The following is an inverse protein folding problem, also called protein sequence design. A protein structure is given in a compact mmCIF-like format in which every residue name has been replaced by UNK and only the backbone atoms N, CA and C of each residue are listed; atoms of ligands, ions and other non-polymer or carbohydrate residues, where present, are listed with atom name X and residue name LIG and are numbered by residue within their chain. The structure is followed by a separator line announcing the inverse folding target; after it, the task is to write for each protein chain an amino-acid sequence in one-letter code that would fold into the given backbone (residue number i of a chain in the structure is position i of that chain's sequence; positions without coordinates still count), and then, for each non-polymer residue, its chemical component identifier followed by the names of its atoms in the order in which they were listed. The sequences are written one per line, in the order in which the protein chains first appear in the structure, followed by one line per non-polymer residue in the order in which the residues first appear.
data_IF_426606229118
#
_entry.id   IF_426606229118
#
_cell.length_a   1.000
_cell.length_b   1.000
_cell.length_c   1.000
_cell.angle_alpha   90.00
_cell.angle_beta   90.00
_cell.angle_gamma   90.00
#
_symmetry.space_group_name_H-M   'P 1'
#
loop_
_entity.id
_entity.type
_entity.pdbx_description
1 polymer ?
#
# COMPACT_ATOMS: atom_id res chain seq x y z
N UNK A 1 9.77 -2.09 -1.23
CA UNK A 1 9.88 -2.29 0.02
C UNK A 1 8.54 -1.11 0.65
N UNK A 2 7.97 -1.38 2.06
CA UNK A 2 7.54 -0.68 2.60
C UNK A 2 7.81 0.14 3.64
N UNK A 3 7.49 1.31 3.98
CA UNK A 3 8.63 2.79 4.73
C UNK A 3 7.62 2.32 5.83
N UNK A 4 6.77 2.03 6.06
CA UNK A 4 6.13 1.94 7.90
C UNK A 4 6.57 0.26 8.08
N UNK A 5 6.79 -0.54 6.94
CA UNK A 5 7.53 -2.23 7.43
C UNK A 5 8.81 -2.23 7.50
N UNK A 6 9.74 -1.15 7.21
CA UNK A 6 11.14 -1.04 7.13
C UNK A 6 11.20 -0.20 8.42
N UNK A 7 10.49 0.64 8.82
CA UNK A 7 10.42 1.01 10.35
C UNK A 7 10.17 -0.01 11.51
N UNK A 8 8.99 -0.75 11.32
CA UNK A 8 8.66 -1.59 12.08
C UNK A 8 9.55 -2.87 12.29
N UNK A 9 10.12 -3.56 11.12
CA UNK A 9 11.46 -4.54 11.14
C UNK A 9 12.60 -3.77 11.73
N UNK A 10 13.21 -2.60 11.67
CA UNK A 10 13.97 -1.61 12.65
C UNK A 10 13.93 -1.83 13.83
N UNK A 11 12.39 -1.40 14.14
CA UNK A 11 11.81 -1.51 15.83
C UNK A 11 11.95 -3.24 16.59
N UNK A 12 12.19 -3.77 15.48
CA UNK A 12 11.83 -5.16 15.94
C UNK A 12 13.44 -5.98 16.01
N UNK A 13 14.69 -4.49 15.70
CA UNK A 13 16.17 -4.85 15.86
C UNK A 13 16.41 -5.13 14.18
N UNK A 14 15.68 -5.40 13.57
CA UNK A 14 16.72 -5.37 12.02
C UNK A 14 17.82 -4.46 11.85
N UNK A 15 18.94 -4.95 11.03
CA UNK A 15 19.68 -3.99 10.33
C UNK A 15 19.33 -3.46 9.01
N UNK A 16 19.90 -1.92 8.82
CA UNK A 16 19.14 -2.04 7.36
C UNK A 16 19.66 -2.94 6.58
N UNK A 17 20.65 -3.58 6.11
CA UNK A 17 20.89 -5.09 5.57
C UNK A 17 19.89 -5.92 5.51
N UNK A 18 19.85 -6.26 6.37
CA UNK A 18 18.45 -7.42 6.66
C UNK A 18 16.91 -6.79 6.17
N UNK A 19 16.88 -5.46 6.53
CA UNK A 19 15.12 -4.15 6.08
C UNK A 19 15.46 -4.90 4.62
N UNK A 20 17.21 -4.92 3.60
CA UNK A 20 16.92 -4.58 2.36
C UNK A 20 16.63 -6.06 1.62
N UNK A 21 17.44 -6.70 2.41
CA UNK A 21 17.21 -7.96 1.56
C UNK A 21 15.79 -8.63 1.95
N UNK A 22 15.32 -8.48 2.95
CA UNK A 22 13.71 -8.80 2.63
C UNK A 22 12.70 -8.30 1.78
N UNK A 23 13.26 -7.01 1.43
CA UNK A 23 12.57 -6.49 0.54
C UNK A 23 12.44 -6.44 -0.75
N UNK A 24 13.82 -6.83 -1.27
CA UNK A 24 14.86 -6.84 -2.38
C UNK A 24 15.26 -8.30 -2.83
N UNK A 25 15.27 -9.03 -2.00
CA UNK A 25 16.13 -10.42 -2.39
C UNK A 25 17.21 -10.47 -2.39
N UNK A 26 17.77 -11.36 -3.09
CA UNK A 26 19.17 -11.63 -3.58
C UNK A 26 19.86 -10.46 -4.13
N UNK A 27 20.52 -9.61 -3.16
CA UNK A 27 21.02 -8.41 -3.67
C UNK A 27 22.25 -8.29 -2.76
N UNK A 28 22.97 -7.57 -3.00
CA UNK A 28 24.63 -6.89 -2.81
C UNK A 28 24.81 -5.41 -2.65
N UNK A 29 25.10 -4.83 -1.46
CA UNK A 29 24.93 -3.35 -1.29
C UNK A 29 26.40 -3.23 -1.32
N UNK A 30 26.59 -2.57 -2.73
CA UNK A 30 28.38 -1.90 -2.77
C UNK A 30 27.77 -0.07 -2.98
N UNK A 31 29.59 -0.19 -2.99
CA UNK A 31 29.80 1.59 -2.91
C UNK A 31 30.54 1.82 -4.34
N UNK A 32 29.90 1.36 -5.94
CA UNK A 32 30.63 2.16 -7.01
C UNK A 32 30.70 3.18 -7.35
N UNK A 33 31.65 3.70 -8.51
CA UNK A 33 31.74 4.82 -8.68
C UNK A 33 30.30 5.69 -9.40
N UNK A 34 30.05 6.44 -8.21
CA UNK A 34 28.69 6.95 -9.08
C UNK A 34 28.71 8.69 -9.39
N UNK A 35 28.36 8.76 -10.45
CA UNK A 35 28.21 10.54 -10.42
C UNK A 35 27.84 11.38 -9.25
N UNK A 36 28.71 12.31 -8.68
CA UNK A 36 28.40 13.11 -7.50
C UNK A 36 27.40 13.88 -7.81
N UNK A 37 26.51 14.00 -9.63
CA UNK A 37 25.88 14.65 -9.35
C UNK A 37 24.52 14.06 -9.88
N UNK A 38 23.36 14.35 -10.01
CA UNK A 38 22.09 14.09 -10.90
C UNK A 38 20.78 14.64 -11.47
N UNK A 39 20.41 14.55 -12.60
CA UNK A 39 19.66 15.50 -13.21
C UNK A 39 18.28 15.38 -12.94
N UNK A 40 17.92 16.33 -12.62
CA UNK A 40 16.20 16.14 -11.72
C UNK A 40 15.45 16.99 -12.53
N UNK A 41 13.87 17.46 -12.50
CA UNK A 41 12.76 18.75 -13.13
C UNK A 41 13.25 20.03 -12.76
N UNK A 42 14.26 19.70 -11.42
CA UNK A 42 14.65 21.31 -10.98
C UNK A 42 16.04 21.50 -11.16
N UNK A 43 16.77 20.97 -12.35
CA UNK A 43 17.73 21.49 -12.22
C UNK A 43 19.09 20.29 -11.87
N UNK A 44 20.31 20.21 -12.01
CA UNK A 44 21.81 19.31 -11.38
C UNK A 44 21.62 19.45 -10.00
N UNK A 45 21.60 18.63 -9.53
CA UNK A 45 21.95 18.46 -7.58
C UNK A 45 22.84 17.63 -7.71
N UNK A 46 23.47 18.13 -6.47
CA UNK A 46 24.29 17.21 -5.33
C UNK A 46 23.83 15.66 -5.20
N UNK A 47 24.15 14.53 -5.19
CA UNK A 47 23.38 13.57 -5.23
C UNK A 47 23.46 13.10 -3.83
N UNK A 48 24.38 12.44 -3.35
CA UNK A 48 24.69 12.43 -1.72
C UNK A 48 23.79 13.51 -0.54
N UNK A 49 24.70 15.05 -1.29
CA UNK A 49 23.82 16.43 -0.30
C UNK A 49 22.48 16.43 -0.85
N UNK A 50 22.21 17.51 -1.87
CA UNK A 50 21.38 18.48 -2.08
C UNK A 50 19.63 17.24 -2.58
N UNK A 51 20.11 16.38 -3.28
CA UNK A 51 19.42 15.68 -2.97
C UNK A 51 18.85 14.88 -2.86
N UNK A 52 19.49 13.66 -1.77
CA UNK A 52 19.11 12.67 -0.92
C UNK A 52 18.66 13.23 0.47
N UNK A 53 19.72 14.60 0.89
CA UNK A 53 19.34 14.89 2.22
C UNK A 53 17.59 15.65 2.15
N UNK A 54 17.50 16.31 0.73
CA UNK A 54 16.52 16.72 0.29
C UNK A 54 14.89 15.77 0.31
N UNK A 55 15.08 14.69 0.12
CA UNK A 55 13.98 13.68 -0.23
C UNK A 55 13.24 13.52 1.33
N UNK A 56 12.39 13.81 0.75
CA UNK A 56 10.68 14.27 1.80
C UNK A 56 9.76 12.85 1.79
N UNK A 57 10.29 11.93 1.93
CA UNK A 57 10.05 10.88 1.68
C UNK A 57 9.07 10.40 3.28
N UNK A 58 10.59 9.97 4.20
CA UNK A 58 10.06 9.38 5.49
C UNK A 58 10.14 10.46 7.00
N UNK A 59 9.96 10.05 7.80
CA UNK A 59 10.14 11.40 8.84
C UNK A 59 11.75 11.24 9.57
N UNK A 60 12.20 11.87 9.85
CA UNK A 60 13.96 11.92 10.23
C UNK A 60 14.15 12.03 12.01
N UNK A 61 12.89 10.99 12.52
CA UNK A 61 12.48 10.59 13.84
C UNK A 61 12.80 8.99 14.03
N UNK A 62 12.67 8.85 12.83
CA UNK A 62 12.41 7.30 12.39
C UNK A 62 13.89 6.39 12.88
N UNK A 63 14.02 5.46 13.09
CA UNK A 63 15.17 3.95 13.64
C UNK A 63 15.93 4.73 12.79
N UNK A 64 17.30 4.69 13.09
CA UNK A 64 18.69 4.45 11.48
C UNK A 64 18.74 3.84 10.74
N UNK A 65 18.39 2.55 11.32
CA UNK A 65 18.54 2.03 10.11
C UNK A 65 17.30 1.50 8.91
N UNK A 66 16.32 2.11 9.92
CA UNK A 66 15.06 2.36 8.30
C UNK A 66 15.29 3.75 7.66
N UNK A 67 16.18 4.76 7.95
CA UNK A 67 16.84 5.79 7.15
C UNK A 67 17.72 4.95 6.65
N UNK A 68 18.43 4.23 7.15
CA UNK A 68 19.59 4.05 6.07
C UNK A 68 18.99 3.07 5.19
N UNK A 69 18.13 2.45 5.03
CA UNK A 69 17.59 1.29 4.27
C UNK A 69 16.83 2.15 3.07
N UNK A 70 16.10 3.44 3.29
CA UNK A 70 15.37 4.05 2.92
C UNK A 70 16.69 5.39 1.58
N UNK A 71 17.19 5.42 2.29
CA UNK A 71 18.58 5.93 1.45
C UNK A 71 19.22 5.41 0.66
N UNK A 72 19.49 4.23 0.59
CA UNK A 72 20.61 2.83 -0.38
C UNK A 72 19.16 2.81 -1.47
N UNK A 73 18.04 2.78 -0.80
CA UNK A 73 17.05 2.45 -1.68
C UNK A 73 16.72 3.56 -2.79
N UNK A 74 16.18 4.36 -2.06
CA UNK A 74 16.47 6.16 -3.00
C UNK A 74 17.57 6.14 -3.73
N UNK A 75 18.39 5.60 -3.45
CA UNK A 75 19.79 6.12 -4.44
C UNK A 75 20.09 5.10 -5.90
N UNK A 76 19.82 3.89 -5.29
CA UNK A 76 19.27 2.94 -6.10
C UNK A 76 17.91 2.72 -7.08
N UNK A 77 17.34 3.41 -6.80
CA UNK A 77 15.99 3.91 -7.48
C UNK A 77 16.17 4.88 -8.31
N UNK A 78 17.06 6.00 -7.88
CA UNK A 78 17.38 7.15 -8.61
C UNK A 78 18.61 7.18 -9.89
N UNK A 79 19.49 6.42 -9.73
CA UNK A 79 20.51 5.59 -10.25
C UNK A 79 20.07 4.96 -11.41
N UNK A 80 19.23 3.85 -11.24
CA UNK A 80 18.50 2.58 -11.70
C UNK A 80 17.78 3.84 -13.19
N UNK A 81 16.90 4.81 -12.73
CA UNK A 81 16.19 5.56 -13.35
C UNK A 81 16.96 6.56 -14.52
N UNK A 82 17.69 7.50 -14.17
CA UNK A 82 18.87 8.39 -15.20
C UNK A 82 19.53 7.25 -15.49
N UNK A 83 19.58 6.40 -15.84
CA UNK A 83 20.16 5.09 -16.31
C UNK A 83 21.44 4.62 -16.25
N UNK A 84 21.63 4.87 -15.21
CA UNK A 84 23.11 4.53 -14.37
C UNK A 84 22.98 2.89 -14.41
N UNK A 85 24.22 2.15 -15.12
CA UNK A 85 24.57 0.53 -15.48
C UNK A 85 26.13 0.54 -14.24
N UNK A 86 25.93 -0.58 -14.29
CA UNK A 86 27.47 -0.62 -14.20
C UNK A 86 28.51 -0.80 -15.16
N UNK A 87 27.81 -0.94 -16.43
CA UNK A 87 28.75 -0.72 -17.83
C UNK A 87 28.59 0.62 -18.16
N UNK A 88 27.83 1.41 -17.91
CA UNK A 88 27.30 2.86 -18.22
C UNK A 88 27.45 3.64 -16.92
N UNK A 89 28.24 4.39 -16.96
CA UNK A 89 28.46 5.04 -15.41
C UNK A 89 28.40 6.47 -15.83
N UNK A 90 28.46 6.98 -16.81
CA UNK A 90 27.63 8.10 -17.53
C UNK A 90 26.07 8.29 -17.87
N UNK A 91 25.30 8.47 -16.85
CA UNK A 91 23.68 8.81 -17.35
C UNK A 91 23.33 9.80 -17.92
N UNK A 92 22.23 9.80 -18.62
CA UNK A 92 21.99 11.08 -18.94
C UNK A 92 20.56 11.15 -18.87
N UNK A 93 20.01 10.36 -18.41
CA UNK A 93 18.30 10.61 -17.85
C UNK A 93 17.88 11.64 -16.84
N UNK A 94 16.50 11.73 -16.40
CA UNK A 94 16.19 12.88 -15.55
C UNK A 94 15.08 12.85 -14.77
N UNK A 95 15.29 12.66 -13.42
CA UNK A 95 14.39 12.13 -12.66
C UNK A 95 13.04 13.24 -11.80
N UNK A 96 12.23 13.28 -11.60
CA UNK A 96 10.97 14.18 -11.01
C UNK A 96 11.37 14.21 -9.72
N UNK A 97 10.85 15.18 -9.21
CA UNK A 97 11.02 15.78 -7.61
C UNK A 97 9.45 15.62 -7.15
N UNK A 98 8.63 15.30 -7.47
CA UNK A 98 6.96 14.84 -7.55
C UNK A 98 6.78 13.33 -6.50
N UNK A 99 5.23 13.02 -6.32
CA UNK A 99 5.04 11.43 -6.42
C UNK A 99 5.42 11.11 -6.73
N UNK A 100 5.35 11.53 -8.35
CA UNK A 100 5.42 9.96 -9.34
C UNK A 100 6.87 9.49 -9.11
N UNK A 101 7.48 9.84 -8.67
CA UNK A 101 8.86 9.67 -8.72
C UNK A 101 9.65 9.26 -6.96
N UNK A 102 10.15 10.91 -6.77
CA UNK A 102 10.87 10.96 -5.32
C UNK A 102 10.55 12.06 -4.71
N UNK A 103 9.37 12.35 -3.88
CA UNK A 103 9.60 13.71 -3.00
C UNK A 103 10.40 14.84 -2.98
N UNK A 104 10.87 15.64 -3.79
CA UNK A 104 12.28 16.30 -2.74
C UNK A 104 11.77 17.59 -2.28
N UNK A 105 12.43 18.04 -0.87
CA UNK A 105 12.04 19.32 -0.30
C UNK A 105 13.20 20.30 -0.13
N UNK A 106 13.14 21.46 -0.27
CA UNK A 106 14.05 22.28 -0.48
C UNK A 106 14.90 22.46 1.22
N UNK A 107 13.46 22.31 2.03
CA UNK A 107 13.97 23.05 3.48
C UNK A 107 14.12 21.90 3.94
N UNK A 108 14.01 20.50 3.53
CA UNK A 108 14.33 19.12 4.30
C UNK A 108 15.59 19.25 3.95
N UNK A 109 16.39 19.62 2.86
CA UNK A 109 17.63 19.29 2.45
C UNK A 109 18.64 20.13 3.07
N UNK A 110 18.32 21.11 3.91
CA UNK A 110 18.91 22.25 4.54
C UNK A 110 18.60 22.64 6.09
N UNK A 111 17.39 21.57 6.39
CA UNK A 111 17.29 22.12 8.28
C UNK A 111 17.83 21.03 9.08
N UNK A 112 18.03 21.48 9.80
CA UNK A 112 18.97 21.05 11.36
C UNK A 112 17.78 19.73 11.72
N UNK A 113 16.72 19.87 11.72
CA UNK A 113 15.45 18.91 12.25
C UNK A 113 15.43 17.83 11.31
N UNK A 114 16.61 18.04 10.45
CA UNK A 114 16.24 16.54 9.49
C UNK A 114 18.07 16.22 9.37
N UNK A 115 18.63 16.59 11.03
CA UNK A 115 19.92 16.43 10.90
C UNK A 115 20.21 14.65 11.20
N UNK A 116 19.47 13.98 11.43
CA UNK A 116 19.11 12.21 11.82
C UNK A 116 18.95 11.67 10.41
N UNK A 117 18.39 12.29 9.24
CA UNK A 117 18.30 11.63 8.10
C UNK A 117 19.47 12.00 7.23
N UNK A 118 20.18 13.24 7.47
CA UNK A 118 21.80 13.47 6.72
C UNK A 118 22.78 12.55 7.68
N UNK A 119 22.27 12.42 8.53
CA UNK A 119 23.15 11.22 8.83
C UNK A 119 23.62 9.83 8.17
N UNK A 120 21.92 9.25 7.98
CA UNK A 120 21.70 8.21 7.50
C UNK A 120 22.25 8.34 6.33
N UNK A 121 21.99 9.15 5.63
CA UNK A 121 22.54 9.47 4.11
C UNK A 121 23.95 9.80 4.34
N UNK A 122 24.82 10.36 5.53
CA UNK A 122 26.11 10.44 5.37
C UNK A 122 26.61 8.68 5.57
N UNK A 123 25.86 8.42 6.38
CA UNK A 123 26.51 7.02 6.99
C UNK A 123 26.27 5.83 5.63
N UNK A 124 25.25 5.98 4.42
CA UNK A 124 25.46 5.40 3.82
C UNK A 124 25.61 5.65 2.25
N UNK A 125 26.51 6.69 2.27
CA UNK A 125 26.74 7.86 0.86
C UNK A 125 27.45 6.41 0.08
N UNK A 126 27.42 7.11 -1.09
CA UNK A 126 27.45 5.69 -2.38
C UNK A 126 27.21 4.74 -2.29
N UNK A 127 26.01 3.77 -1.10
CA UNK A 127 26.30 2.86 -1.27
C UNK A 127 24.48 2.43 -2.10
N UNK A 128 24.57 1.66 -2.97
CA UNK A 128 23.76 1.10 -3.74
C UNK A 128 23.06 -0.58 -3.53
N UNK A 129 22.44 -1.00 -4.04
CA UNK A 129 21.46 -2.24 -3.96
C UNK A 129 22.20 -3.05 -5.67
N UNK A 130 22.99 -3.50 -5.73
CA UNK A 130 23.35 -4.58 -7.12
C UNK A 130 22.67 -6.03 -6.87
N UNK A 131 22.09 -6.73 -8.17
CA UNK A 131 21.36 -8.08 -8.14
C UNK A 131 22.58 -8.73 -8.42
N UNK A 132 22.88 -9.74 -7.13
CA UNK A 132 23.93 -10.79 -7.41
C UNK A 132 23.06 -11.46 -8.56
N UNK A 133 21.90 -11.79 -9.15
CA UNK A 133 21.93 -12.62 -10.67
C UNK A 133 22.23 -11.53 -11.97
N UNK A 134 22.29 -10.64 -11.96
CA UNK A 134 22.32 -9.60 -13.04
C UNK A 134 23.91 -9.16 -13.11
N UNK A 135 24.45 -8.86 -11.60
CA UNK A 135 25.97 -7.89 -11.43
C UNK A 135 25.20 -6.68 -11.59
N UNK A 136 24.38 -6.22 -11.64
CA UNK A 136 23.49 -4.33 -11.88
C UNK A 136 22.20 -4.30 -10.94
N UNK A 137 22.17 -2.79 -11.41
CA UNK A 137 21.55 -2.20 -10.60
C UNK A 137 19.85 -2.06 -11.18
N UNK A 138 18.83 -2.32 -9.95
CA UNK A 138 17.45 -2.21 -10.38
C UNK A 138 16.26 -1.13 -10.12
N UNK A 139 15.28 -1.12 -10.24
CA UNK A 139 14.66 -0.11 -9.66
C UNK A 139 13.90 -0.83 -8.42
N UNK A 140 14.71 0.31 -7.35
CA UNK A 140 14.74 -0.48 -5.98
C UNK A 140 12.76 0.52 -5.49
N UNK A 141 11.63 -0.46 -5.73
CA UNK A 141 10.79 0.58 -5.96
C UNK A 141 10.88 0.10 -4.26
N UNK A 142 9.69 1.44 -3.53
CA UNK A 142 9.09 1.77 -2.47
C UNK A 142 7.77 2.27 -2.37
N UNK A 143 7.57 2.33 -1.29
CA UNK A 143 5.63 3.01 -0.80
C UNK A 143 5.64 3.07 0.61
N UNK A 144 4.71 4.02 1.17
CA UNK A 144 4.49 4.42 2.20
C UNK A 144 3.81 2.73 2.92
N UNK A 145 2.78 2.23 2.27
CA UNK A 145 2.57 1.20 2.89
C UNK A 145 2.23 0.23 1.97
N UNK A 146 1.96 -1.42 2.62
CA UNK A 146 2.16 -2.02 1.60
C UNK A 146 1.04 -2.98 1.67
N UNK A 147 0.43 -2.75 2.70
CA UNK A 147 -1.02 -3.72 3.34
C UNK A 147 -0.30 -5.20 4.58
N UNK A 148 0.49 -5.51 4.45
CA UNK A 148 1.60 -6.45 4.89
C UNK A 148 1.93 -7.33 4.09
N UNK A 149 1.92 -7.67 2.83
CA UNK A 149 1.82 -8.10 2.01
C UNK A 149 2.87 -7.46 0.70
N UNK A 150 3.99 -8.09 0.23
CA UNK A 150 5.00 -7.21 -0.56
C UNK A 150 4.44 -7.97 -2.26
N UNK A 151 4.39 -7.21 -3.04
CA UNK A 151 4.05 -7.80 -4.88
C UNK A 151 5.20 -8.21 -5.02
N UNK A 152 5.30 -9.46 -5.57
CA UNK A 152 6.65 -9.60 -6.82
C UNK A 152 6.78 -8.44 -7.73
N UNK A 153 7.80 -8.18 -8.04
CA UNK A 153 8.12 -7.58 -9.26
C UNK A 153 9.39 -8.10 -10.40
N UNK A 154 9.66 -7.68 -11.19
CA UNK A 154 10.61 -7.68 -11.80
C UNK A 154 11.26 -6.46 -12.71
N UNK A 155 12.44 -6.34 -12.82
CA UNK A 155 13.15 -4.90 -13.10
C UNK A 155 14.65 -5.40 -13.35
N UNK A 156 14.74 -5.08 -15.02
CA UNK A 156 15.94 -4.93 -15.42
C UNK A 156 16.80 -6.48 -15.02
N UNK A 157 15.84 -7.53 -15.18
CA UNK A 157 16.59 -8.79 -14.89
C UNK A 157 16.47 -9.36 -13.42
N UNK A 158 16.48 -8.20 -12.62
CA UNK A 158 16.26 -8.88 -11.32
C UNK A 158 14.88 -9.24 -10.66
N UNK A 159 14.42 -10.06 -9.97
CA UNK A 159 13.05 -10.52 -9.60
C UNK A 159 13.43 -10.03 -8.32
N UNK A 160 12.32 -10.14 -7.27
CA UNK A 160 11.58 -9.77 -5.52
C UNK A 160 10.48 -11.00 -6.01
N UNK A 161 10.79 -11.47 -4.46
CA UNK A 161 9.54 -12.45 -3.86
C UNK A 161 8.32 -11.76 -3.72
N UNK A 162 6.82 -12.45 -3.90
CA UNK A 162 5.96 -12.01 -3.26
C UNK A 162 5.88 -12.44 -1.54
N UNK A 163 5.68 -11.77 -0.62
CA UNK A 163 5.49 -12.46 0.64
C UNK A 163 4.91 -11.61 1.57
N UNK A 164 4.69 -12.06 2.91
CA UNK A 164 4.39 -11.35 3.68
C UNK A 164 5.11 -10.58 4.50
N UNK A 165 4.81 -9.54 4.66
CA UNK A 165 5.61 -8.61 5.49
C UNK A 165 5.22 -8.67 7.17
N UNK A 166 5.42 -10.03 7.81
CA UNK A 166 4.97 -9.98 8.90
C UNK A 166 6.36 -10.63 9.97
N UNK A 167 6.14 -10.85 11.07
CA UNK A 167 6.99 -11.49 11.95
C UNK A 167 7.36 -13.08 11.99
N UNK A 168 6.32 -13.74 11.63
CA UNK A 168 6.09 -14.92 11.10
C UNK A 168 6.35 -15.63 9.70
N UNK A 169 6.12 -14.13 8.57
CA UNK A 169 6.71 -14.86 7.50
C UNK A 169 4.94 -15.21 6.58
N UNK A 170 4.31 -14.90 7.60
CA UNK A 170 2.76 -15.86 6.74
C UNK A 170 2.02 -14.71 6.98
N UNK A 171 0.81 -15.37 6.20
CA UNK A 171 -0.68 -14.55 6.68
C UNK A 171 -1.42 -14.97 8.09
N UNK A 172 -0.71 -16.15 8.87
CA UNK A 172 -1.42 -16.74 10.13
C UNK A 172 -1.49 -15.52 11.17
N UNK A 173 -0.01 -14.75 11.11
CA UNK A 173 0.20 -13.45 11.74
C UNK A 173 -0.45 -12.50 11.57
N UNK A 174 -0.66 -12.53 10.26
CA UNK A 174 -1.64 -10.77 9.94
C UNK A 174 -2.86 -10.89 10.96
N UNK A 175 -3.14 -10.04 11.61
CA UNK A 175 -2.82 -8.61 10.98
C UNK A 175 -1.67 -8.03 12.07
N UNK A 176 -2.00 -8.42 13.14
CA UNK A 176 -1.20 -7.59 14.40
C UNK A 176 0.36 -7.68 14.08
N UNK A 177 0.54 -8.58 13.62
CA UNK A 177 2.51 -8.79 13.71
C UNK A 177 3.01 -8.69 12.15
N UNK A 178 2.02 -8.00 11.38
CA UNK A 178 2.65 -7.05 10.64
C UNK A 178 3.45 -6.01 10.46
N UNK A 179 4.65 -6.03 9.92
CA UNK A 179 5.65 -4.96 10.49
C UNK A 179 5.13 -2.98 10.37
N UNK A 180 4.35 -2.86 9.46
CA UNK A 180 3.26 -2.01 9.65
C UNK A 180 2.46 -1.55 10.69
N UNK A 181 2.16 -2.49 10.72
CA UNK A 181 1.11 -2.71 12.27
C UNK A 181 1.80 -1.86 13.22
N UNK A 182 2.85 -2.84 13.60
CA UNK A 182 3.96 -3.07 14.54
C UNK A 182 4.51 -1.15 14.71
N UNK A 183 4.74 -0.81 13.52
CA UNK A 183 5.31 0.37 13.53
C UNK A 183 3.88 1.73 13.50
N UNK A 184 3.07 1.55 13.97
CA UNK A 184 1.34 2.03 13.69
C UNK A 184 1.56 2.93 12.54
N UNK A 185 1.22 2.15 11.57
CA UNK A 185 1.33 2.86 10.36
C UNK A 185 -0.30 3.86 10.26
N UNK A 186 -0.68 4.95 9.73
CA UNK A 186 -1.50 5.57 9.86
C UNK A 186 -2.67 4.99 8.08
N UNK A 187 -2.05 4.37 8.03
CA UNK A 187 -2.33 3.90 6.37
C UNK A 187 -2.80 2.40 6.57
N UNK A 188 -2.13 1.37 7.45
CA UNK A 188 -2.07 0.42 7.35
C UNK A 188 -3.56 -0.01 7.64
N UNK A 189 -4.25 -0.83 6.87
CA UNK A 189 -5.16 -1.38 7.72
C UNK A 189 -6.57 -0.15 7.83
N UNK A 190 -6.51 0.96 7.04
CA UNK A 190 -7.43 2.32 7.34
C UNK A 190 -8.84 2.15 6.31
N UNK A 191 -9.84 2.34 7.01
CA UNK A 191 -10.87 1.76 7.02
C UNK A 191 -11.31 3.65 5.91
N UNK A 192 -11.37 3.27 4.52
CA UNK A 192 -11.58 4.52 3.48
C UNK A 192 -13.13 4.56 3.19
N UNK A 193 -13.45 6.21 3.94
CA UNK A 193 -14.61 6.43 3.78
C UNK A 193 -14.67 7.85 3.14
N UNK A 194 -13.41 8.49 2.44
CA UNK A 194 -13.40 9.97 1.84
C UNK A 194 -12.81 9.67 0.38
N UNK A 195 -13.74 10.66 -0.69
CA UNK A 195 -12.90 10.79 -1.88
C UNK A 195 -11.13 11.08 -1.44
N UNK A 196 -10.58 11.02 -2.97
CA UNK A 196 -9.65 11.59 -3.09
C UNK A 196 -9.20 13.28 -2.31
N UNK A 197 -10.52 13.92 -2.80
CA UNK A 197 -10.78 15.41 -2.56
C UNK A 197 -11.08 15.31 -1.57
N UNK A 198 -11.14 14.80 -0.39
CA UNK A 198 -11.29 14.38 1.02
C UNK A 198 -12.97 14.96 1.30
N UNK A 199 -13.83 14.49 0.63
CA UNK A 199 -15.11 14.46 0.61
C UNK A 199 -15.65 13.38 1.48
N UNK A 200 -16.58 13.32 2.24
CA UNK A 200 -16.98 12.49 2.86
C UNK A 200 -18.38 11.96 2.75
N UNK A 201 -19.11 12.21 1.99
CA UNK A 201 -20.36 12.07 1.67
C UNK A 201 -21.29 12.01 3.01
N UNK A 202 -21.23 12.63 3.43
CA UNK A 202 -22.18 12.86 5.07
C UNK A 202 -21.40 11.77 5.70
N UNK A 203 -21.04 11.25 5.81
CA UNK A 203 -19.96 9.94 6.52
C UNK A 203 -19.09 10.68 7.18
N UNK A 204 -18.84 10.40 9.22
CA UNK A 204 -17.50 10.59 10.39
C UNK A 204 -16.98 9.95 9.97
N UNK A 205 -17.27 8.63 9.34
CA UNK A 205 -16.52 7.28 9.90
C UNK A 205 -17.09 6.43 9.05
N UNK A 206 -16.31 5.21 9.24
CA UNK A 206 -16.03 4.19 7.96
C UNK A 206 -16.96 2.99 8.18
N UNK A 207 -17.41 2.68 9.71
CA UNK A 207 -18.42 1.73 10.26
C UNK A 207 -19.55 1.62 9.64
N UNK A 208 -20.01 0.69 9.07
CA UNK A 208 -21.38 0.43 8.57
C UNK A 208 -22.47 0.30 9.61
N UNK A 209 -23.66 0.59 10.00
CA UNK A 209 -24.77 0.21 10.35
C UNK A 209 -24.86 -1.25 9.97
N UNK A 210 -25.95 -2.33 11.17
CA UNK A 210 -25.87 -3.35 10.55
C UNK A 210 -27.05 -3.31 9.33
N UNK A 211 -28.33 -2.34 8.89
CA UNK A 211 -28.93 -2.73 8.10
C UNK A 211 -27.66 -2.50 6.72
N UNK A 212 -26.92 -1.46 6.62
CA UNK A 212 -26.07 -0.60 5.65
C UNK A 212 -25.26 -2.18 5.20
N UNK A 213 -25.01 -3.09 5.94
CA UNK A 213 -24.22 -4.35 6.25
C UNK A 213 -25.00 -5.57 5.51
N UNK A 214 -26.29 -5.68 6.09
CA UNK A 214 -27.01 -6.87 5.89
C UNK A 214 -27.75 -6.22 4.15
N UNK A 215 -27.71 -5.02 3.66
CA UNK A 215 -28.45 -4.65 2.83
C UNK A 215 -27.13 -5.21 1.54
N UNK A 216 -25.51 -5.00 1.81
CA UNK A 216 -24.65 -5.37 0.76
C UNK A 216 -24.29 -6.44 1.09
N UNK A 217 -25.07 -7.27 2.03
CA UNK A 217 -24.67 -9.38 2.19
C UNK A 217 -25.84 -9.52 1.49
N UNK A 218 -27.20 -9.05 1.18
CA UNK A 218 -28.23 -9.00 0.43
C UNK A 218 -28.26 -8.74 -1.17
N UNK A 219 -27.43 -7.93 -1.43
CA UNK A 219 -27.12 -7.55 -2.85
C UNK A 219 -26.26 -8.94 -3.37
N UNK A 220 -25.07 -9.50 -2.55
CA UNK A 220 -24.15 -10.14 -3.06
C UNK A 220 -25.07 -11.37 -3.33
N UNK A 221 -26.12 -11.72 -2.19
CA UNK A 221 -26.66 -13.19 -2.78
C UNK A 221 -27.50 -12.99 -3.77
N UNK A 222 -28.26 -11.59 -4.12
CA UNK A 222 -28.82 -11.86 -5.16
C UNK A 222 -28.10 -11.87 -6.72
N UNK A 223 -27.17 -11.32 -6.63
CA UNK A 223 -25.67 -10.92 -7.71
C UNK A 223 -25.49 -12.92 -7.96
N UNK A 224 -25.24 -13.53 -7.35
CA UNK A 224 -24.86 -14.90 -6.98
C UNK A 224 -25.79 -15.97 -7.44
N UNK A 225 -27.53 -15.49 -7.59
CA UNK A 225 -28.52 -16.22 -7.96
C UNK A 225 -28.83 -15.63 -9.18
N UNK A 226 -29.10 -14.48 -9.24
CA UNK A 226 -28.96 -14.08 -11.00
C UNK A 226 -28.28 -12.91 -11.15
N UNK A 227 -26.83 -12.86 -12.10
CA UNK A 227 -26.00 -12.20 -12.26
C UNK A 227 -26.95 -10.62 -13.16
N UNK A 228 -27.81 -10.79 -13.45
CA UNK A 228 -28.50 -9.75 -14.23
C UNK A 228 -29.36 -8.95 -13.11
N UNK A 229 -29.31 -9.03 -11.55
CA UNK A 229 -29.64 -8.09 -11.01
C UNK A 229 -28.74 -6.91 -10.77
N UNK A 230 -27.22 -6.89 -11.19
CA UNK A 230 -26.22 -6.43 -10.95
C UNK A 230 -26.66 -5.07 -11.43
N UNK A 231 -27.49 -4.96 -12.60
CA UNK A 231 -28.14 -3.56 -12.84
C UNK A 231 -29.13 -2.99 -11.80
N UNK A 232 -29.64 -3.61 -10.80
CA UNK A 232 -30.32 -2.84 -9.66
C UNK A 232 -29.55 -2.37 -8.79
N UNK A 233 -28.08 -2.64 -7.99
CA UNK A 233 -27.19 -3.04 -7.12
C UNK A 233 -26.19 -1.71 -6.72
N UNK A 234 -26.85 -0.59 -7.40
CA UNK A 234 -25.75 0.78 -7.66
C UNK A 234 -25.75 1.52 -5.95
N UNK A 235 -25.05 2.20 -5.53
CA UNK A 235 -25.16 2.62 -4.20
C UNK A 235 -26.30 3.47 -4.05
N UNK A 236 -27.22 3.31 -3.01
CA UNK A 236 -28.41 3.67 -2.91
C UNK A 236 -28.56 5.40 -2.37
N UNK A 237 -27.13 6.07 -2.37
CA UNK A 237 -27.05 7.14 -2.07
C UNK A 237 -26.35 8.25 -3.19
N UNK A 238 -25.93 7.25 -4.41
CA UNK A 238 -25.28 7.70 -5.19
C UNK A 238 -25.57 9.40 -5.52
N UNK A 239 -26.39 10.40 -5.60
CA UNK A 239 -27.23 11.55 -5.88
C UNK A 239 -26.34 12.39 -5.12
N UNK A 240 -26.17 11.89 -3.61
CA UNK A 240 -25.91 12.43 -2.55
C UNK A 240 -23.98 12.90 -2.28
N UNK A 241 -23.60 11.33 -2.95
CA UNK A 241 -22.54 11.90 -2.92
C UNK A 241 -21.82 11.85 -4.13
N UNK A 242 -22.28 11.88 -5.31
CA UNK A 242 -21.53 11.46 -6.79
C UNK A 242 -22.50 12.55 -7.55
N UNK A 243 -23.57 13.30 -7.65
CA UNK A 243 -24.81 13.77 -7.70
C UNK A 243 -25.23 13.30 -9.17
N UNK A 244 -25.39 11.85 -9.24
CA UNK A 244 -26.15 11.30 -10.02
C UNK A 244 -26.84 10.18 -9.70
N UNK A 245 -28.60 9.81 -10.05
CA UNK A 245 -29.05 8.58 -9.75
C UNK A 245 -29.03 7.42 -10.36
N UNK A 246 -28.62 6.28 -10.52
CA UNK A 246 -28.78 5.50 -11.23
C UNK A 246 -30.68 4.81 -11.05
N UNK A 247 -30.98 5.34 -12.38
CA UNK A 247 -33.06 5.33 -12.39
C UNK A 247 -33.32 4.16 -11.66
N UNK A 248 -32.58 2.75 -11.45
CA UNK A 248 -33.25 1.23 -11.92
C UNK A 248 -32.31 0.92 -10.48
N UNK A 249 -31.92 1.65 -9.87
CA UNK A 249 -31.56 1.28 -7.98
C UNK A 249 -32.24 0.76 -7.36
N UNK A 250 -32.17 -0.61 -7.34
CA UNK A 250 -33.05 -0.94 -5.77
C UNK A 250 -32.27 0.22 -4.34
N UNK A 251 -34.12 0.47 -3.97
CA UNK A 251 -33.79 0.87 -2.38
C UNK A 251 -33.44 -0.54 -1.36
N UNK A 252 -32.62 0.16 -0.17
CA UNK A 252 -32.00 -0.79 0.85
C UNK A 252 -33.67 -2.04 1.19
N UNK A 253 -34.69 -1.30 1.39
CA UNK A 253 -36.18 -1.77 1.32
C UNK A 253 -36.06 -3.36 0.72
N UNK A 254 -35.97 -2.81 -1.08
CA UNK A 254 -36.26 -3.81 -2.00
C UNK A 254 -34.93 -4.80 -2.21
N UNK A 255 -34.09 -4.73 -1.50
CA UNK A 255 -33.03 -5.92 -1.48
C UNK A 255 -33.23 -6.86 -0.13
N UNK A 256 -34.17 -5.96 0.74
CA UNK A 256 -33.95 -6.82 2.09
C UNK A 256 -35.09 -7.52 1.47
N UNK A 257 -36.33 -7.16 1.11
CA UNK A 257 -38.00 -8.28 0.52
C UNK A 257 -36.76 -9.29 -0.08
N UNK A 258 -36.13 -8.95 -1.33
CA UNK A 258 -35.91 -9.70 -2.20
C UNK A 258 -35.26 -10.73 -1.55
N UNK A 259 -33.81 -10.70 -1.13
CA UNK A 259 -33.01 -11.22 -0.32
C UNK A 259 -33.10 -12.00 0.97
N UNK A 260 -34.44 -11.40 1.64
CA UNK A 260 -34.89 -11.99 3.06
C UNK A 260 -33.60 -11.84 3.86
N UNK A 261 -32.59 -11.01 3.75
CA UNK A 261 -31.41 -10.68 4.91
C UNK A 261 -31.86 -9.50 5.34
N UNK A 262 -31.15 -9.74 7.10
CA UNK A 262 -31.87 -8.77 7.75
C UNK A 262 -31.31 -8.44 8.80
N UNK A 263 -30.05 -9.40 9.04
CA UNK A 263 -29.50 -9.17 9.94
C UNK A 263 -27.70 -10.71 9.78
N UNK A 264 -26.56 -9.85 10.21
CA UNK A 264 -25.17 -10.54 9.67
C UNK A 264 -24.79 -10.63 11.33
N UNK A 265 -24.79 -12.18 11.59
CA UNK A 265 -24.37 -12.80 13.00
C UNK A 265 -23.19 -12.82 13.24
N UNK A 266 -22.59 -13.54 12.33
CA UNK A 266 -20.83 -13.39 12.54
C UNK A 266 -20.37 -13.29 11.01
N UNK A 267 -18.93 -13.35 10.85
CA UNK A 267 -18.32 -12.89 10.02
C UNK A 267 -16.84 -13.56 10.13
N UNK A 268 -16.38 -14.37 8.82
CA UNK A 268 -15.24 -14.51 8.78
C UNK A 268 -14.02 -14.20 8.09
N UNK A 269 -12.75 -13.95 7.87
CA UNK A 269 -12.41 -13.61 7.05
C UNK A 269 -10.81 -14.34 6.64
N UNK A 270 -11.07 -14.95 5.47
CA UNK A 270 -9.40 -15.71 5.52
C UNK A 270 -8.81 -14.91 3.97
N UNK A 271 -7.28 -15.64 4.50
CA UNK A 271 -6.74 -14.90 3.50
C UNK A 271 -5.78 -16.42 2.43
N UNK A 272 -5.53 -15.80 1.37
CA UNK A 272 -4.52 -16.74 0.50
C UNK A 272 -3.02 -16.47 0.60
N UNK A 273 -1.98 -17.35 0.59
CA UNK A 273 -0.89 -16.96 0.73
C UNK A 273 0.14 -15.65 -0.18
N UNK A 274 -0.81 -15.85 -1.46
CA UNK A 274 -0.59 -14.49 -2.46
C UNK A 274 -1.02 -13.29 -2.10
N UNK A 275 -1.19 -12.79 -0.69
CA UNK A 275 -1.34 -11.35 -0.20
C UNK A 275 -2.52 -10.64 -0.71
N UNK A 276 -3.72 -11.73 -0.88
CA UNK A 276 -5.15 -11.33 -1.07
C UNK A 276 -6.30 -12.21 -0.08
N UNK A 277 -7.19 -11.06 -0.09
CA UNK A 277 -8.52 -12.17 1.01
C UNK A 277 -9.03 -12.85 -0.50
N UNK A 278 -8.96 -14.33 0.51
CA UNK A 278 -9.64 -15.59 -0.14
C UNK A 278 -10.69 -15.45 -0.04
N UNK A 279 -11.44 -16.22 1.01
CA UNK A 279 -12.92 -16.02 1.06
C UNK A 279 -13.43 -15.00 2.12
N UNK A 280 -14.61 -14.50 2.17
CA UNK A 280 -15.63 -14.22 3.15
C UNK A 280 -16.68 -14.92 3.64
N UNK A 281 -16.95 -15.02 4.60
CA UNK A 281 -17.55 -15.74 5.21
C UNK A 281 -18.48 -15.04 6.16
N UNK A 282 -19.62 -15.60 5.64
CA UNK A 282 -20.71 -14.62 6.34
C UNK A 282 -22.32 -15.85 7.12
N UNK A 283 -22.50 -15.33 8.56
CA UNK A 283 -23.29 -16.19 9.20
C UNK A 283 -24.88 -15.05 9.01
N UNK A 284 -25.78 -15.76 8.35
CA UNK A 284 -27.16 -14.58 8.41
C UNK A 284 -28.16 -15.58 8.90
N UNK A 285 -29.56 -14.26 8.98
CA UNK A 285 -30.59 -15.03 9.47
C UNK A 285 -31.47 -15.61 8.37
N UNK A 286 -31.03 -16.02 7.58
CA UNK A 286 -31.43 -16.92 5.97
C UNK A 286 -29.77 -17.91 5.90
N UNK A 287 -29.11 -17.78 6.44
CA UNK A 287 -28.10 -19.27 5.84
C UNK A 287 -26.57 -18.83 6.58
N UNK A 288 -25.78 -19.47 6.07
CA UNK A 288 -24.28 -19.67 5.72
C UNK A 288 -23.83 -18.98 4.00
N UNK A 289 -23.30 -18.19 3.71
CA UNK A 289 -22.85 -17.60 2.55
C UNK A 289 -21.16 -17.35 2.77
N UNK A 290 -20.57 -18.33 1.72
CA UNK A 290 -19.24 -17.97 1.45
C UNK A 290 -18.85 -16.89 -0.33
N UNK A 291 -18.38 -15.86 -0.12
CA UNK A 291 -18.40 -15.23 -1.16
C UNK A 291 -16.29 -15.02 -1.55
N UNK A 292 -16.07 -15.10 -2.30
CA UNK A 292 -14.51 -14.64 -3.17
C UNK A 292 -14.43 -13.35 -2.57
N UNK A 293 -12.78 -13.03 -2.15
CA UNK A 293 -12.50 -11.84 -1.72
C UNK A 293 -12.75 -10.81 -2.89
N UNK A 294 -12.50 -11.12 -3.81
CA UNK A 294 -12.36 -10.35 -5.06
C UNK A 294 -14.15 -10.21 -5.70
N UNK A 295 -14.98 -11.27 -5.68
CA UNK A 295 -16.43 -11.05 -5.90
C UNK A 295 -16.83 -10.35 -5.24
N UNK A 296 -16.60 -10.20 -3.55
CA UNK A 296 -17.03 -9.55 -2.15
C UNK A 296 -16.36 -8.03 -1.80
N UNK A 297 -15.64 -7.99 -2.91
CA UNK A 297 -14.97 -6.37 -3.02
C UNK A 297 -15.38 -5.87 -4.46
N UNK A 298 -15.77 -6.53 -5.48
CA UNK A 298 -16.59 -6.04 -6.68
C UNK A 298 -18.20 -5.44 -6.32
N UNK A 299 -19.15 -6.23 -5.59
CA UNK A 299 -20.04 -6.26 -5.34
C UNK A 299 -20.38 -5.23 -3.90
N UNK A 300 -19.62 -5.13 -3.04
CA UNK A 300 -19.41 -3.85 -1.89
C UNK A 300 -19.21 -2.18 -2.38
N UNK A 301 -17.86 -2.52 -3.61
CA UNK A 301 -17.72 -0.91 -3.98
C UNK A 301 -19.03 -0.62 -4.86
N UNK A 302 -20.06 -1.65 -5.35
CA UNK A 302 -20.82 -1.42 -6.11
C UNK A 302 -22.28 -0.68 -5.08
N UNK A 303 -22.31 -1.55 -4.08
CA UNK A 303 -23.03 -1.03 -2.92
C UNK A 303 -22.98 -0.10 -1.92
N UNK A 304 -22.09 -0.24 -1.59
CA UNK A 304 -21.29 0.83 -0.08
C UNK A 304 -21.89 2.10 0.08
N UNK A 305 -22.20 2.51 0.74
CA UNK A 305 -22.72 3.58 1.50
C UNK A 305 -21.61 5.01 0.84
N UNK A 306 -22.00 6.04 0.22
CA UNK A 306 -21.07 7.40 0.76
C UNK A 306 -19.83 6.80 -0.36
N UNK A 307 -18.71 7.40 0.57
CA UNK A 307 -17.56 7.32 -0.34
C UNK A 307 -16.78 6.18 0.86
N UNK A 308 -17.07 5.21 1.03
CA UNK A 308 -16.94 3.76 1.53
C UNK A 308 -16.56 3.03 0.47
N UNK A 309 -15.52 2.42 0.64
CA UNK A 309 -14.74 1.50 -0.41
C UNK A 309 -13.39 0.71 0.00
N UNK A 310 -13.54 -0.46 -0.38
CA UNK A 310 -12.12 -1.04 -0.34
C UNK A 310 -11.01 -0.88 -1.75
N UNK A 311 -10.05 -0.41 -1.11
CA UNK A 311 -8.98 0.06 -2.04
C UNK A 311 -8.13 -1.21 -3.01
N UNK A 312 -7.88 -2.51 -2.05
CA UNK A 312 -6.97 -3.55 -1.72
C UNK A 312 -7.91 -4.89 -2.24
N UNK A 313 -7.46 -5.56 -2.43
CA UNK A 313 -7.52 -6.76 -2.72
C UNK A 313 -7.36 -7.88 -1.61
N UNK A 314 -6.63 -7.30 -0.52
CA UNK A 314 -6.22 -7.69 0.37
C UNK A 314 -6.88 -6.78 1.50
N UNK A 315 -7.85 -6.69 1.86
CA UNK A 315 -8.69 -6.42 3.40
C UNK A 315 -9.11 -7.57 4.40
N UNK A 316 -10.08 -6.63 5.40
CA UNK A 316 -10.22 -7.58 6.95
C UNK A 316 -11.40 -6.67 6.83
N UNK A 317 -12.79 -7.89 7.37
CA UNK A 317 -13.96 -7.17 8.25
C UNK A 317 -13.97 -7.00 9.70
N UNK A 318 -14.14 -5.82 10.42
CA UNK A 318 -14.25 -5.94 11.45
C UNK A 318 -15.66 -5.78 11.89
N UNK A 319 -16.21 -6.37 13.04
CA UNK A 319 -17.33 -6.06 13.65
C UNK A 319 -17.30 -5.87 15.03
N UNK A 320 -17.87 -4.52 15.00
CA UNK A 320 -18.00 -4.18 16.99
C UNK A 320 -19.49 -4.24 17.32
N UNK A 321 -19.22 -4.83 18.34
CA UNK A 321 -20.96 -5.26 19.38
C UNK A 321 -20.61 -4.02 20.23
#
# INVERSE_FOLDING_TARGET
MSQYGAKGRAESGQNYEKILSAYYGDIEIKTPDLPSTINTDKGTFDLDGKYLKGLAEMPSSWPMDAMKAQAIAARTYAMSYVGWRTNNTSPSGKICTTESCQVWSSSKATSDSASRWHQAVEKTKGMVMISKKTGDIFSAYYAATSGGYNYAYTSLGHSTKGDWDTKCGSKDCWTSDAYESIAKSPWFYKGWYKTRSNKSCGRTHPWLTEEEFADIIGAMVLIKDDSGNQTHLSQPDAKSCWGKDISDTWSRSDVKEKSGITEVKDIDVTYSSGGVTAEVKVKTNKGDYTFGGEEFKAVFNLRAPGAIHLKSLLFNIEMKK
#
